data_IF_149895066522
#
_entry.id   IF_149895066522
#
_cell.length_a   1.000
_cell.length_b   1.000
_cell.length_c   1.000
_cell.angle_alpha   90.00
_cell.angle_beta   90.00
_cell.angle_gamma   90.00
#
_symmetry.space_group_name_H-M   'P 1'
#
loop_
_entity.id
_entity.type
_entity.pdbx_description
1 polymer ?
#
# COMPACT_ATOMS: atom_id res chain seq x y z
N UNK A 1 7.42 -11.43 36.62
CA UNK A 1 7.40 -9.91 35.80
C UNK A 1 6.40 -9.20 36.63
N UNK A 2 6.91 -7.98 37.23
CA UNK A 2 5.92 -6.39 37.05
C UNK A 2 5.01 -6.56 36.46
N UNK A 3 3.50 -6.14 37.14
CA UNK A 3 2.73 -6.19 36.00
C UNK A 3 2.47 -4.33 35.04
N UNK A 4 2.39 -4.25 34.20
CA UNK A 4 2.42 -3.00 33.46
C UNK A 4 1.57 -2.44 33.59
N UNK A 5 2.17 -0.96 34.33
CA UNK A 5 0.98 0.19 34.09
C UNK A 5 0.87 0.88 33.79
N UNK A 6 -0.27 1.44 33.74
CA UNK A 6 -1.10 2.95 32.43
C UNK A 6 -0.26 3.60 32.02
N UNK A 7 0.10 4.28 33.07
CA UNK A 7 1.30 5.53 32.96
C UNK A 7 2.51 5.16 31.56
N UNK A 8 2.65 4.04 31.87
CA UNK A 8 3.96 3.63 31.35
C UNK A 8 3.73 3.83 29.90
N UNK A 9 2.18 3.81 29.52
CA UNK A 9 1.72 3.70 27.90
C UNK A 9 2.24 5.11 27.23
N UNK A 10 1.64 5.96 28.20
CA UNK A 10 1.58 7.65 27.87
C UNK A 10 2.41 8.04 26.84
N UNK A 11 2.20 8.43 25.31
CA UNK A 11 3.32 9.25 24.57
C UNK A 11 4.10 7.82 23.71
N UNK A 12 3.94 6.48 24.48
CA UNK A 12 4.43 5.59 23.58
C UNK A 12 3.50 4.20 23.02
N UNK A 13 2.28 4.47 22.92
CA UNK A 13 1.56 3.45 22.06
C UNK A 13 0.45 4.10 21.95
N UNK A 14 0.22 3.46 20.49
CA UNK A 14 -0.83 4.39 19.98
C UNK A 14 -2.06 2.88 18.86
N UNK A 15 -3.57 2.84 19.70
CA UNK A 15 -4.12 1.97 19.41
C UNK A 15 -4.73 2.74 17.46
N UNK A 16 -3.94 1.62 16.56
CA UNK A 16 -4.53 1.81 15.60
C UNK A 16 -5.67 1.36 14.64
N UNK A 17 -6.58 0.88 15.67
CA UNK A 17 -7.80 0.53 15.40
C UNK A 17 -8.74 1.80 15.55
N UNK A 18 -8.15 2.72 16.45
CA UNK A 18 -8.86 4.08 16.64
C UNK A 18 -7.98 5.04 16.63
N UNK A 19 -6.80 5.16 16.03
CA UNK A 19 -6.61 6.29 15.71
C UNK A 19 -7.37 6.92 14.30
N UNK A 20 -7.06 8.03 14.06
CA UNK A 20 -7.37 8.71 12.82
C UNK A 20 -7.13 8.09 11.73
N UNK A 21 -7.84 8.06 10.50
CA UNK A 21 -7.63 7.59 9.14
C UNK A 21 -6.59 8.50 8.49
N UNK A 22 -5.48 8.28 7.85
CA UNK A 22 -4.80 9.17 7.14
C UNK A 22 -5.22 8.92 5.82
N UNK A 23 -5.77 7.63 5.30
CA UNK A 23 -6.54 7.26 4.12
C UNK A 23 -8.20 6.31 4.50
N UNK A 24 -9.13 6.64 3.73
CA UNK A 24 -10.54 6.23 4.17
C UNK A 24 -11.20 6.46 2.75
N UNK A 25 -11.08 5.17 2.09
CA UNK A 25 -11.51 4.68 0.55
C UNK A 25 -12.67 4.48 0.50
N UNK A 26 -14.29 3.98 0.69
CA UNK A 26 -15.03 3.56 0.68
C UNK A 26 -15.34 2.67 -0.13
N UNK A 27 -15.46 1.25 0.45
CA UNK A 27 -15.35 -0.10 -0.64
C UNK A 27 -13.93 -0.82 -1.16
N UNK A 28 -12.89 0.42 -0.41
CA UNK A 28 -11.47 0.25 -0.86
C UNK A 28 -10.53 -0.16 0.18
N UNK A 29 -10.27 0.83 1.58
CA UNK A 29 -9.60 0.36 2.65
C UNK A 29 -9.04 1.42 3.14
N UNK A 30 -9.05 0.96 4.11
CA UNK A 30 -8.20 1.95 4.87
C UNK A 30 -6.92 1.96 5.85
N UNK A 31 -6.14 3.19 6.04
CA UNK A 31 -4.75 3.14 6.19
C UNK A 31 -4.67 3.95 7.92
N UNK A 32 -4.12 3.74 8.83
CA UNK A 32 -3.21 4.25 9.32
C UNK A 32 -1.97 4.26 9.53
N UNK A 33 -1.11 5.38 9.61
CA UNK A 33 -0.03 5.56 9.14
C UNK A 33 1.02 5.99 11.16
N UNK A 34 1.78 5.01 11.20
CA UNK A 34 2.83 5.20 12.33
C UNK A 34 3.92 6.42 12.37
N UNK A 35 3.83 7.13 12.34
CA UNK A 35 5.25 8.01 12.26
C UNK A 35 5.33 8.97 13.33
N UNK A 36 6.76 9.66 13.35
CA UNK A 36 7.05 10.47 14.09
C UNK A 36 6.05 11.47 15.16
N UNK A 37 4.95 11.83 14.45
CA UNK A 37 4.71 13.14 14.32
C UNK A 37 2.94 12.30 15.67
N UNK A 38 2.48 11.30 15.55
CA UNK A 38 1.57 10.59 16.15
C UNK A 38 2.43 9.57 17.34
N UNK A 39 3.58 9.37 17.15
CA UNK A 39 4.52 8.26 18.00
C UNK A 39 6.04 8.69 17.64
N UNK A 40 6.35 9.56 18.51
CA UNK A 40 8.07 10.14 19.15
C UNK A 40 8.95 9.11 19.03
N UNK A 41 8.98 7.63 18.09
CA UNK A 41 9.77 6.51 18.23
C UNK A 41 10.68 6.84 16.99
N UNK A 42 12.24 7.07 17.38
CA UNK A 42 13.14 7.38 16.29
C UNK A 42 13.52 6.24 15.58
N UNK A 43 13.74 6.35 14.07
CA UNK A 43 14.25 5.23 13.42
C UNK A 43 12.97 3.89 12.92
N UNK A 44 11.68 4.20 13.18
CA UNK A 44 11.08 2.95 12.92
C UNK A 44 9.54 3.73 12.17
N UNK A 45 8.88 2.99 11.35
CA UNK A 45 7.26 3.70 10.93
C UNK A 45 7.16 2.20 10.76
N UNK A 46 5.78 2.26 10.45
CA UNK A 46 4.34 1.14 10.52
C UNK A 46 3.36 1.74 10.14
N UNK A 47 2.67 0.86 9.33
CA UNK A 47 1.11 1.36 9.07
C UNK A 47 0.32 0.26 9.10
N UNK A 48 -0.98 0.41 9.61
CA UNK A 48 -2.12 -0.82 9.73
C UNK A 48 -2.84 -0.59 8.69
N UNK A 49 -2.94 -1.63 7.85
CA UNK A 49 -4.03 -1.19 6.46
C UNK A 49 -4.70 -2.16 6.66
N UNK A 50 -6.12 -1.85 6.26
CA UNK A 50 -7.06 -2.80 6.08
C UNK A 50 -7.77 -2.56 4.93
N UNK A 51 -7.62 -3.77 4.02
CA UNK A 51 -8.11 -3.71 2.61
C UNK A 51 -9.86 -4.65 2.66
N UNK A 52 -10.34 -3.86 2.27
CA UNK A 52 -11.94 -4.02 2.03
C UNK A 52 -12.31 -5.18 1.05
N UNK A 53 -13.32 -6.22 1.42
CA UNK A 53 -13.48 -7.73 0.05
C UNK A 53 -13.69 -7.19 -0.89
N UNK A 54 -13.02 -7.99 -1.82
CA UNK A 54 -12.22 -8.09 -3.18
C UNK A 54 -11.93 -6.57 -3.73
N UNK A 55 -11.47 -5.87 -2.79
CA UNK A 55 -10.02 -4.71 -3.41
C UNK A 55 -9.02 -5.08 -3.33
N UNK A 56 -8.68 -3.95 -3.88
CA UNK A 56 -7.11 -4.12 -4.38
C UNK A 56 -6.45 -3.06 -3.85
N UNK A 57 -4.87 -3.26 -3.08
CA UNK A 57 -3.84 -2.10 -3.08
C UNK A 57 -3.24 -1.90 -4.28
N UNK A 58 -3.23 -0.56 -4.35
CA UNK A 58 -2.34 -0.20 -5.88
C UNK A 58 -1.02 -0.53 -6.25
N UNK A 59 -0.48 -1.46 -7.07
CA UNK A 59 0.62 -1.91 -7.23
C UNK A 59 1.69 -1.17 -7.23
N UNK A 60 2.57 -1.45 -6.03
CA UNK A 60 3.61 -0.03 -6.14
C UNK A 60 5.06 -0.97 -5.89
N UNK A 61 5.96 0.02 -5.90
CA UNK A 61 7.52 -1.02 -5.95
C UNK A 61 8.52 0.39 -5.08
N UNK A 62 9.36 -0.15 -4.80
CA UNK A 62 11.16 0.87 -4.44
C UNK A 62 11.66 1.57 -5.29
N UNK A 63 12.69 2.30 -4.02
CA UNK A 63 13.50 2.78 -4.83
C UNK A 63 14.64 3.25 -3.15
N UNK A 64 14.55 2.50 -2.20
CA UNK A 64 15.06 2.79 -1.27
C UNK A 64 15.64 1.63 -0.16
N UNK A 65 16.72 1.79 0.86
CA UNK A 65 17.26 0.62 1.39
C UNK A 65 16.43 0.23 2.64
N UNK A 66 15.64 0.74 2.99
CA UNK A 66 14.67 0.03 3.78
C UNK A 66 13.35 -1.30 3.90
N UNK A 67 13.83 -1.87 4.60
CA UNK A 67 12.94 -3.54 4.93
C UNK A 67 11.46 -2.92 4.99
N UNK A 68 10.32 -3.55 4.41
CA UNK A 68 9.20 -3.54 5.17
C UNK A 68 9.06 -4.65 5.32
N UNK A 69 8.59 -5.07 6.43
CA UNK A 69 7.73 -6.53 6.84
C UNK A 69 6.54 -6.57 7.08
N UNK A 70 5.32 -7.72 6.41
CA UNK A 70 4.15 -7.22 6.09
C UNK A 70 3.69 -8.38 6.95
N UNK A 71 2.69 -8.01 7.81
CA UNK A 71 2.02 -9.13 8.61
C UNK A 71 0.53 -9.27 8.72
N UNK A 72 0.06 -10.58 8.15
CA UNK A 72 -1.37 -10.79 8.20
C UNK A 72 -1.95 -10.95 9.68
N UNK A 73 -2.95 -9.66 9.97
CA UNK A 73 -3.29 -9.95 11.44
C UNK A 73 -4.46 -10.69 11.02
N UNK A 74 -5.52 -10.40 9.87
CA UNK A 74 -6.95 -11.13 9.64
C UNK A 74 -7.02 -11.35 8.21
N UNK A 75 -8.21 -12.24 8.51
CA UNK A 75 -8.72 -12.73 6.33
C UNK A 75 -7.41 -13.18 6.18
N UNK A 76 -7.64 -13.25 4.24
CA UNK A 76 -6.85 -13.90 3.40
C UNK A 76 -6.66 -13.05 1.93
N UNK A 77 -5.86 -13.14 1.15
CA UNK A 77 -5.45 -12.18 0.67
C UNK A 77 -4.43 -12.84 -0.98
N UNK A 78 -4.54 -12.27 -1.77
CA UNK A 78 -3.84 -12.62 -2.95
C UNK A 78 -2.36 -11.94 -2.96
N UNK A 79 -1.17 -12.23 -2.89
CA UNK A 79 -0.14 -11.60 -3.07
C UNK A 79 0.56 -11.76 -4.18
N UNK A 80 0.97 -10.53 -4.80
CA UNK A 80 1.67 -11.27 -6.11
C UNK A 80 3.23 -10.15 -6.16
N UNK A 81 4.09 -10.95 -6.19
CA UNK A 81 5.88 -10.31 -6.42
C UNK A 81 6.03 -10.73 -7.89
N UNK A 82 6.67 -9.37 -8.50
CA UNK A 82 7.20 -9.05 -9.73
C UNK A 82 8.68 -8.39 -9.21
N UNK A 83 9.61 -9.78 -10.73
CA UNK A 83 11.26 -9.34 -9.90
C UNK A 83 10.86 -8.05 -11.17
N UNK A 84 12.42 -7.78 -11.41
CA UNK A 84 13.08 -6.42 -11.67
C UNK A 84 13.03 -7.15 -13.38
N UNK A 85 12.94 -8.21 -13.48
CA UNK A 85 13.44 -8.66 -14.99
C UNK A 85 11.93 -8.68 -15.71
N UNK A 86 10.89 -8.73 -14.90
CA UNK A 86 9.18 -8.35 -15.77
C UNK A 86 8.88 -9.74 -14.79
N UNK A 87 9.48 -10.52 -14.75
CA UNK A 87 8.82 -12.07 -14.02
C UNK A 87 8.02 -12.80 -12.83
N UNK A 88 6.74 -12.87 -12.80
CA UNK A 88 6.29 -13.02 -11.51
C UNK A 88 6.71 -13.91 -10.95
N UNK A 89 7.91 -13.79 -9.52
CA UNK A 89 8.27 -14.40 -8.86
C UNK A 89 7.91 -15.02 -7.87
N UNK A 90 6.63 -14.47 -6.96
CA UNK A 90 5.49 -14.70 -6.12
C UNK A 90 4.33 -14.75 -6.48
N UNK A 91 3.36 -15.44 -6.28
CA UNK A 91 1.95 -15.41 -5.98
C UNK A 91 1.55 -16.53 -5.12
N UNK A 92 0.88 -15.99 -4.33
CA UNK A 92 0.06 -16.82 -3.37
C UNK A 92 -0.82 -16.57 -2.84
N UNK A 93 -2.01 -17.57 -2.27
CA UNK A 93 -2.88 -16.86 -1.25
C UNK A 93 -2.12 -16.49 0.33
N UNK A 94 -2.27 -15.66 0.54
CA UNK A 94 -1.71 -15.53 2.09
C UNK A 94 -2.84 -15.64 3.33
N UNK A 95 -3.14 -15.94 4.63
CA UNK A 95 -3.77 -16.17 5.56
C UNK A 95 -3.17 -15.40 6.66
N UNK A 96 -4.13 -14.88 7.77
CA UNK A 96 -3.88 -14.71 9.32
C UNK A 96 -2.85 -15.34 9.70
N UNK A 97 -1.61 -14.72 10.51
CA UNK A 97 -0.39 -15.35 11.04
C UNK A 97 0.56 -15.24 9.87
N UNK A 98 0.41 -15.32 8.57
CA UNK A 98 1.36 -14.75 7.58
C UNK A 98 1.99 -13.97 7.97
N UNK A 99 3.79 -14.06 7.46
CA UNK A 99 4.68 -12.43 7.42
C UNK A 99 5.47 -12.77 6.19
N UNK A 100 5.62 -11.61 5.29
CA UNK A 100 6.13 -11.59 4.47
C UNK A 100 7.31 -10.24 4.24
N UNK A 101 8.56 -10.64 3.44
CA UNK A 101 9.35 -9.34 3.79
C UNK A 101 9.42 -9.43 2.02
N UNK A 102 8.90 -7.70 1.87
CA UNK A 102 9.14 -7.67 0.08
C UNK A 102 10.76 -6.80 0.50
N UNK A 103 11.69 -7.24 -0.16
CA UNK A 103 13.15 -6.39 0.25
C UNK A 103 13.26 -5.05 -0.72
N UNK A 104 13.31 -3.77 0.01
CA UNK A 104 12.76 -2.52 -0.65
C UNK A 104 11.75 -2.20 -0.62
N UNK A 105 10.95 -1.47 0.25
CA UNK A 105 9.74 -0.67 -0.59
C UNK A 105 9.57 0.07 0.50
N UNK A 106 10.35 1.39 0.18
CA UNK A 106 8.91 2.50 0.45
C UNK A 106 8.30 2.74 -0.85
N UNK A 107 7.01 2.89 -0.52
CA UNK A 107 5.53 2.64 -1.63
C UNK A 107 5.78 3.84 -2.62
N UNK A 108 5.90 3.55 -3.67
CA UNK A 108 5.39 4.29 -4.60
C UNK A 108 4.63 3.69 -6.01
N UNK A 109 3.29 4.26 -5.46
CA UNK A 109 2.30 3.78 -6.78
C UNK A 109 2.95 3.65 -8.37
N UNK A 110 2.73 2.84 -8.88
CA UNK A 110 2.21 2.90 -9.93
C UNK A 110 1.23 3.62 -10.74
N UNK A 111 -0.24 3.06 -10.12
CA UNK A 111 -1.53 3.52 -10.41
C UNK A 111 -1.80 4.80 -9.11
N UNK A 112 -2.80 5.50 -9.21
CA UNK A 112 -3.34 6.41 -8.45
C UNK A 112 -3.10 7.93 -8.81
N UNK A 113 -3.76 8.28 -7.62
CA UNK A 113 -3.82 10.09 -7.67
C UNK A 113 -2.31 10.71 -7.77
N UNK A 114 -0.90 9.92 -7.01
CA UNK A 114 0.51 10.64 -6.90
C UNK A 114 1.05 9.68 -7.42
N UNK A 115 0.69 8.72 -8.28
CA UNK A 115 1.66 7.56 -9.44
C UNK A 115 2.00 8.00 -10.47
N UNK A 116 3.36 6.94 -10.40
CA UNK A 116 4.47 6.95 -11.85
C UNK A 116 3.32 7.59 -13.02
N UNK A 117 2.41 6.57 -13.89
CA UNK A 117 1.14 6.71 -14.58
C UNK A 117 0.84 7.78 -14.34
N UNK A 118 0.18 8.36 -13.71
CA UNK A 118 -0.35 9.50 -13.34
C UNK A 118 0.72 10.96 -13.47
N UNK A 119 2.13 10.60 -13.29
CA UNK A 119 2.93 11.52 -13.86
C UNK A 119 3.59 11.66 -14.86
N UNK A 120 3.43 10.60 -15.42
CA UNK A 120 3.87 10.39 -17.43
C UNK A 120 2.95 11.40 -18.26
N UNK A 121 3.67 11.84 -19.41
CA UNK A 121 2.87 12.34 -20.10
C UNK A 121 1.95 11.50 -21.05
N UNK A 122 0.74 11.80 -21.88
CA UNK A 122 0.17 10.70 -22.79
C UNK A 122 0.92 10.41 -23.80
N UNK A 123 1.82 11.00 -24.46
CA UNK A 123 2.93 10.69 -25.25
C UNK A 123 4.23 9.72 -25.26
N UNK A 124 4.15 9.99 -23.91
CA UNK A 124 5.18 8.94 -23.28
C UNK A 124 4.61 7.87 -23.24
N UNK A 125 3.13 7.73 -22.59
CA UNK A 125 2.23 6.51 -22.34
C UNK A 125 1.79 5.45 -23.64
N UNK A 126 1.95 6.55 -24.89
CA UNK A 126 1.78 6.09 -26.07
C UNK A 126 3.04 5.51 -26.64
N UNK A 127 4.13 5.81 -26.75
CA UNK A 127 4.92 5.49 -26.76
C UNK A 127 5.63 4.28 -26.54
N UNK A 128 5.38 4.61 -24.79
CA UNK A 128 5.92 2.94 -24.31
C UNK A 128 5.31 1.82 -24.07
N UNK A 129 3.86 1.93 -24.22
CA UNK A 129 2.88 0.55 -24.33
C UNK A 129 2.71 0.71 -25.85
N UNK A 130 3.09 1.32 -26.98
CA UNK A 130 3.01 1.19 -28.12
C UNK A 130 1.37 1.20 -28.60
N UNK A 131 0.82 1.93 -27.57
CA UNK A 131 -1.04 2.14 -27.98
C UNK A 131 -1.14 3.16 -29.07
N UNK A 132 -2.26 3.41 -29.17
CA UNK A 132 -3.33 4.66 -29.37
C UNK A 132 -3.73 5.71 -28.49
N UNK A 133 -4.31 6.89 -29.12
CA UNK A 133 -4.63 7.99 -27.75
C UNK A 133 -5.95 7.53 -27.28
N UNK A 134 -7.07 6.18 -27.89
CA UNK A 134 -8.04 6.12 -27.16
C UNK A 134 -7.54 5.23 -26.35
N UNK A 135 -6.89 4.68 -26.41
CA UNK A 135 -6.56 3.10 -25.70
C UNK A 135 -5.67 4.11 -24.02
N UNK A 136 -4.93 5.19 -24.46
CA UNK A 136 -4.18 5.72 -23.52
C UNK A 136 -5.18 6.44 -22.05
N UNK A 137 -6.30 7.35 -23.01
CA UNK A 137 -7.22 8.28 -22.59
C UNK A 137 -7.81 6.91 -21.77
N UNK A 138 -8.05 5.52 -22.27
CA UNK A 138 -9.09 4.76 -21.46
C UNK A 138 -8.08 4.46 -20.02
N UNK A 139 -6.83 4.08 -20.57
CA UNK A 139 -6.05 3.53 -19.58
C UNK A 139 -5.93 4.76 -18.83
N UNK A 140 -5.49 5.92 -18.43
CA UNK A 140 -5.13 7.15 -17.72
C UNK A 140 -6.62 7.03 -17.23
N UNK A 141 -7.62 7.12 -17.65
CA UNK A 141 -9.04 7.35 -16.86
C UNK A 141 -9.42 6.53 -15.72
N UNK A 142 -8.95 5.19 -15.64
CA UNK A 142 -9.17 4.18 -15.14
C UNK A 142 -7.94 4.27 -13.64
N UNK A 143 -6.55 4.67 -14.51
CA UNK A 143 -5.19 4.17 -13.40
C UNK A 143 -5.44 5.82 -12.54
N UNK A 144 -5.69 6.98 -12.94
CA UNK A 144 -5.48 7.93 -11.98
C UNK A 144 -6.89 8.43 -10.94
N UNK A 145 -7.00 7.31 -10.74
CA UNK A 145 -7.99 7.74 -9.29
C UNK A 145 -8.14 7.95 -8.33
N UNK A 146 -8.49 8.71 -7.22
CA UNK A 146 -7.50 9.36 -6.20
C UNK A 146 -7.43 8.78 -4.94
N UNK A 147 -7.28 7.36 -5.33
CA UNK A 147 -7.15 6.21 -4.31
C UNK A 147 -6.10 5.34 -4.54
N UNK A 148 -5.46 4.92 -3.22
CA UNK A 148 -4.12 4.15 -3.06
C UNK A 148 -5.26 2.51 -2.91
N UNK A 149 -6.33 2.46 -2.89
CA UNK A 149 -7.03 1.42 -2.72
C UNK A 149 -8.59 1.45 -4.08
N UNK A 150 -8.08 0.27 -5.51
CA UNK A 150 -9.31 0.05 -6.05
C UNK A 150 -10.79 -1.01 -5.50
N UNK A 151 -11.36 -0.34 -4.98
CA UNK A 151 -12.78 -1.06 -4.66
C UNK A 151 -13.24 -1.99 -6.33
N UNK A 152 -13.43 -3.28 -5.77
CA UNK A 152 -14.39 -4.15 -6.92
C UNK A 152 -15.11 -3.16 -8.10
N UNK A 153 -15.06 -3.58 -8.98
CA UNK A 153 -15.81 -2.81 -9.97
C UNK A 153 -17.38 -3.33 -10.03
N UNK A 154 -18.44 -2.71 -9.61
CA UNK A 154 -19.21 -3.45 -9.82
C UNK A 154 -20.22 -3.72 -11.21
#
# INVERSE_FOLDING_TARGET
>A
MPQPKMEDRDGFVLNCLEAPLDVDIKDGGRVVVLNTKNLPLVGFGSDLVQIDGHSMCSPGFSRDSALHVTYLVAGSERFQVVGADGKRVLETNITAGSLFIVPSPIFTHLAGRTSVWKALSPEVLQAAFKVDPEVEESFRSKTTLDAIFFPPSN
#
